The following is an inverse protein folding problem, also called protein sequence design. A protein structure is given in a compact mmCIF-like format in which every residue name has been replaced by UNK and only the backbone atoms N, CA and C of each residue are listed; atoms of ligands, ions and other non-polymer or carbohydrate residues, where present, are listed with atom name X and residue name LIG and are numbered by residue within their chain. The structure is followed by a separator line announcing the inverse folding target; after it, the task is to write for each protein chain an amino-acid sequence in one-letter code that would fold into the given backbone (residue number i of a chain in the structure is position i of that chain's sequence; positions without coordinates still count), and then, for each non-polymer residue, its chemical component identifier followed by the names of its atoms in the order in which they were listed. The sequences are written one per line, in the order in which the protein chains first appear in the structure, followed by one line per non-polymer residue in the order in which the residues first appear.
data_IF_365295502114
#
_entry.id   IF_365295502114
#
_cell.length_a   1.000
_cell.length_b   1.000
_cell.length_c   1.000
_cell.angle_alpha   90.00
_cell.angle_beta   90.00
_cell.angle_gamma   90.00
#
_symmetry.space_group_name_H-M   'P 1'
#
loop_
_entity.id
_entity.type
_entity.pdbx_description
1 polymer ?
#
# COMPACT_ATOMS: atom_id res chain seq x y z
N UNK A 1 43.86 -31.55 25.13
CA UNK A 1 42.57 -31.74 25.70
C UNK A 1 41.38 -30.82 25.72
N UNK A 2 40.67 -30.65 25.04
CA UNK A 2 40.02 -31.51 24.12
C UNK A 2 39.69 -30.60 22.37
N UNK A 3 39.75 -31.67 21.61
CA UNK A 3 39.75 -30.76 20.13
C UNK A 3 38.45 -31.23 19.26
N UNK A 4 37.85 -30.68 18.80
CA UNK A 4 37.09 -31.23 17.44
C UNK A 4 35.64 -30.28 17.71
N UNK A 5 35.20 -30.33 16.64
CA UNK A 5 35.54 -30.22 14.84
C UNK A 5 34.20 -29.48 13.86
N UNK A 6 34.36 -28.93 13.27
CA UNK A 6 33.82 -29.10 12.05
C UNK A 6 32.07 -28.25 11.67
N UNK A 7 33.22 -27.11 9.94
CA UNK A 7 32.15 -26.37 9.68
C UNK A 7 31.79 -26.90 8.28
N UNK A 8 30.44 -26.98 8.05
CA UNK A 8 29.65 -27.63 7.09
C UNK A 8 28.65 -26.24 6.05
N UNK A 9 28.73 -26.86 4.82
CA UNK A 9 28.88 -25.56 3.79
C UNK A 9 27.98 -25.33 3.14
N UNK A 10 28.06 -24.40 2.32
CA UNK A 10 26.95 -23.65 1.59
C UNK A 10 25.82 -24.44 1.13
N UNK A 11 24.67 -24.60 0.99
CA UNK A 11 23.45 -24.20 -0.16
C UNK A 11 23.02 -22.88 -0.63
N UNK A 12 23.32 -22.85 -1.79
CA UNK A 12 22.66 -22.01 -2.48
C UNK A 12 21.43 -22.47 -2.96
N UNK A 13 20.50 -21.68 -3.14
CA UNK A 13 19.37 -21.63 -3.60
C UNK A 13 19.17 -20.66 -4.25
N UNK A 14 19.55 -21.09 -5.58
CA UNK A 14 19.41 -20.27 -6.99
C UNK A 14 18.22 -20.77 -7.30
N UNK A 15 17.12 -20.69 -6.79
CA UNK A 15 15.33 -20.79 -7.00
C UNK A 15 14.83 -19.24 -8.21
N UNK A 16 15.35 -19.53 -9.53
CA UNK A 16 14.33 -19.66 -10.60
C UNK A 16 13.57 -18.31 -10.57
N UNK A 17 14.08 -17.78 -11.86
CA UNK A 17 13.10 -16.98 -12.49
C UNK A 17 11.90 -16.50 -12.65
N UNK A 18 11.25 -15.77 -11.97
CA UNK A 18 10.35 -15.18 -11.48
C UNK A 18 10.40 -13.50 -12.97
N UNK A 19 9.60 -13.49 -13.98
CA UNK A 19 9.74 -12.61 -14.99
C UNK A 19 9.45 -11.40 -13.43
N UNK A 20 10.42 -10.61 -13.31
CA UNK A 20 10.28 -9.43 -12.76
C UNK A 20 9.44 -8.37 -13.22
N UNK A 21 8.31 -8.59 -12.81
CA UNK A 21 6.73 -8.36 -12.81
C UNK A 21 6.85 -6.65 -13.56
N UNK A 22 6.73 -6.54 -14.66
CA UNK A 22 6.83 -5.02 -15.66
C UNK A 22 5.75 -3.85 -14.76
N UNK A 23 5.92 -3.87 -13.44
CA UNK A 23 5.39 -3.30 -12.73
C UNK A 23 5.73 -1.31 -12.63
N UNK A 24 7.24 -1.24 -13.09
CA UNK A 24 7.34 -0.04 -12.89
C UNK A 24 7.00 0.73 -13.89
N UNK A 25 6.03 0.78 -14.46
CA UNK A 25 5.16 1.70 -15.82
C UNK A 25 4.76 1.95 -14.70
N UNK A 26 3.45 3.78 -15.41
CA UNK A 26 2.68 4.34 -15.42
C UNK A 26 1.36 3.56 -15.66
N UNK A 27 0.50 3.82 -15.35
CA UNK A 27 -1.00 3.30 -15.96
C UNK A 27 -1.63 3.32 -17.18
N UNK A 28 -1.18 5.15 -17.00
CA UNK A 28 -1.82 6.20 -18.11
C UNK A 28 -1.14 6.36 -19.00
N UNK A 29 -0.02 6.55 -18.47
CA UNK A 29 1.03 6.94 -19.38
C UNK A 29 2.18 6.59 -19.86
N UNK A 30 2.49 4.89 -19.46
CA UNK A 30 3.30 3.60 -19.77
C UNK A 30 4.50 4.40 -19.72
N UNK A 31 5.06 5.49 -18.79
CA UNK A 31 6.48 6.33 -18.64
C UNK A 31 7.22 5.15 -17.86
N UNK A 32 8.44 4.68 -17.59
CA UNK A 32 8.98 3.76 -16.64
C UNK A 32 9.11 4.62 -15.53
N UNK A 33 8.38 4.57 -14.41
CA UNK A 33 8.80 4.84 -12.94
C UNK A 33 9.60 4.87 -11.95
N UNK A 34 10.05 3.79 -12.28
CA UNK A 34 11.52 2.51 -11.65
C UNK A 34 10.74 2.63 -9.81
N UNK A 35 11.80 2.93 -9.00
CA UNK A 35 11.56 3.37 -7.86
C UNK A 35 10.70 4.36 -7.29
N UNK A 36 10.00 5.35 -8.11
CA UNK A 36 9.50 6.28 -7.78
C UNK A 36 7.81 6.10 -8.45
N UNK A 37 7.49 5.38 -8.12
CA UNK A 37 6.04 4.82 -8.87
C UNK A 37 5.62 4.68 -7.60
N UNK A 38 4.47 5.89 -7.86
CA UNK A 38 3.36 6.15 -6.98
C UNK A 38 2.25 5.20 -6.80
N UNK A 39 1.90 4.15 -6.16
CA UNK A 39 0.78 3.33 -5.75
C UNK A 39 -0.36 3.77 -5.40
N UNK A 40 -1.36 4.16 -6.42
CA UNK A 40 -3.02 4.52 -5.64
C UNK A 40 -4.01 3.37 -5.45
N UNK A 41 -4.64 3.83 -5.05
CA UNK A 41 -6.10 2.94 -3.52
C UNK A 41 -6.71 2.50 -4.71
N UNK A 42 -6.42 2.49 -6.34
CA UNK A 42 -7.03 1.76 -7.24
C UNK A 42 -6.21 0.49 -7.44
N UNK A 43 -5.05 0.59 -7.25
CA UNK A 43 -4.33 -0.65 -7.42
C UNK A 43 -3.33 -0.64 -8.51
N UNK A 44 -3.23 0.47 -8.90
CA UNK A 44 -2.39 1.28 -10.08
C UNK A 44 -0.91 1.91 -9.48
N UNK A 45 0.38 1.78 -10.44
CA UNK A 45 0.66 2.27 -10.48
C UNK A 45 1.17 3.84 -11.36
N UNK A 46 1.67 4.82 -11.05
CA UNK A 46 1.55 6.10 -11.64
C UNK A 46 2.89 6.62 -11.18
N UNK A 47 3.09 7.89 -12.59
CA UNK A 47 3.98 8.83 -12.16
C UNK A 47 4.07 10.09 -11.38
N UNK A 48 4.77 10.78 -11.10
CA UNK A 48 4.16 11.93 -10.07
C UNK A 48 3.24 12.92 -10.60
N UNK A 49 3.18 13.06 -12.13
CA UNK A 49 2.30 13.80 -12.87
C UNK A 49 1.27 13.12 -12.61
N UNK A 50 0.91 11.43 -12.51
CA UNK A 50 -0.68 10.91 -12.65
C UNK A 50 -0.70 10.28 -11.57
N UNK A 51 -0.49 10.68 -10.37
CA UNK A 51 -0.59 10.42 -8.98
C UNK A 51 -2.02 10.46 -8.84
N UNK A 52 -2.24 11.92 -8.84
CA UNK A 52 -3.91 12.49 -8.32
C UNK A 52 -4.82 12.07 -8.71
N UNK A 53 -6.03 11.62 -7.81
CA UNK A 53 -6.68 10.77 -8.44
C UNK A 53 -8.25 11.24 -9.48
N UNK A 54 -7.74 12.95 -9.67
CA UNK A 54 -8.37 13.70 -10.88
C UNK A 54 -7.54 13.14 -11.72
N UNK A 55 -6.46 13.20 -12.09
CA UNK A 55 -5.54 12.74 -13.43
C UNK A 55 -5.89 11.42 -14.39
N UNK A 56 -6.07 10.30 -13.41
CA UNK A 56 -5.98 9.04 -13.74
C UNK A 56 -7.64 8.13 -13.80
N UNK A 57 -8.73 9.05 -13.48
CA UNK A 57 -10.25 8.84 -13.36
C UNK A 57 -10.03 7.58 -12.00
N UNK A 58 -9.56 7.90 -11.14
CA UNK A 58 -9.68 6.69 -9.79
C UNK A 58 -10.88 6.38 -9.61
N UNK A 59 -11.00 4.78 -9.76
CA UNK A 59 -12.04 4.13 -9.56
C UNK A 59 -12.62 3.94 -7.98
N UNK A 60 -12.01 4.22 -7.37
CA UNK A 60 -11.69 4.05 -5.78
C UNK A 60 -12.43 4.81 -5.35
N UNK A 61 -13.36 4.59 -4.31
CA UNK A 61 -14.50 5.45 -3.35
C UNK A 61 -14.35 5.76 -2.40
N UNK A 62 -13.03 7.38 -2.51
CA UNK A 62 -12.55 7.81 -1.13
C UNK A 62 -13.93 8.26 0.03
N UNK A 63 -14.90 8.67 -0.62
CA UNK A 63 -15.77 8.86 -0.04
C UNK A 63 -16.33 8.37 0.83
N UNK A 64 -16.56 6.79 0.45
CA UNK A 64 -17.39 6.62 1.42
C UNK A 64 -16.43 5.59 2.29
N UNK A 65 -14.84 5.50 2.17
CA UNK A 65 -13.83 4.93 2.87
C UNK A 65 -14.15 5.99 3.92
N UNK A 66 -13.81 7.18 3.84
CA UNK A 66 -13.83 8.60 4.82
C UNK A 66 -14.89 8.61 5.54
N UNK A 67 -16.24 8.21 5.40
CA UNK A 67 -17.41 8.19 5.85
C UNK A 67 -17.53 7.34 6.85
N UNK A 68 -16.75 6.25 6.58
CA UNK A 68 -17.11 4.52 7.14
C UNK A 68 -15.83 5.43 8.70
N UNK A 69 -15.09 5.68 8.16
CA UNK A 69 -13.88 5.92 9.30
C UNK A 69 -13.97 6.84 9.89
N UNK A 70 -14.61 8.19 9.81
CA UNK A 70 -15.55 8.95 10.57
C UNK A 70 -16.39 8.82 11.40
N UNK A 71 -17.43 7.84 10.97
CA UNK A 71 -18.66 7.10 11.82
C UNK A 71 -17.89 5.99 12.64
N UNK A 72 -17.30 5.36 12.33
CA UNK A 72 -15.91 4.62 13.29
C UNK A 72 -15.38 5.46 14.73
N UNK A 73 -14.79 6.76 14.26
CA UNK A 73 -14.07 7.41 14.78
C UNK A 73 -14.57 8.31 16.09
N UNK A 74 -15.94 8.56 15.55
CA UNK A 74 -17.26 9.53 16.14
C UNK A 74 -17.52 8.40 17.50
N UNK A 75 -17.17 8.48 18.56
CA UNK A 75 -18.19 8.29 19.65
C UNK A 75 -19.12 9.25 19.93
N UNK A 76 -20.13 8.51 19.94
CA UNK A 76 -21.41 9.39 20.40
C UNK A 76 -21.59 9.92 21.22
N UNK A 77 -21.53 11.11 21.61
CA UNK A 77 -21.89 12.00 22.84
C UNK A 77 -22.68 12.62 23.13
N UNK A 78 -23.40 11.50 23.91
CA UNK A 78 -25.00 11.59 24.67
C UNK A 78 -24.96 12.25 25.94
N UNK A 79 -25.06 13.47 26.03
CA UNK A 79 -24.88 14.12 27.43
C UNK A 79 -26.63 14.03 28.06
N UNK A 80 -26.36 13.47 28.98
CA UNK A 80 -27.94 13.51 30.27
C UNK A 80 -28.49 14.73 30.01
N UNK A 81 -29.29 14.22 29.53
CA UNK A 81 -30.70 15.58 29.71
C UNK A 81 -31.10 16.27 30.77
N UNK A 82 -30.91 17.66 30.83
CA UNK A 82 -30.62 18.20 32.09
C UNK A 82 -31.97 18.44 32.69
N UNK A 83 -32.18 18.36 33.92
CA UNK A 83 -33.11 17.79 34.95
C UNK A 83 -33.64 19.39 34.73
N UNK A 84 -35.00 20.00 34.68
CA UNK A 84 -35.57 20.94 34.76
C UNK A 84 -35.96 21.02 36.29
N UNK A 85 -35.00 21.96 36.83
CA UNK A 85 -34.95 23.01 38.15
C UNK A 85 -36.76 23.13 38.39
#
# INVERSE_FOLDING_TARGET
VSENAKPTPEEQDKSLDKPKQRKNRCFMCRKKVGLTGFECRCGNVYCGMHRYSNVHSCSYNYKADAAEKIRKENPVVVGEKIQKI
#
